data_IF_230193939203
#
_entry.id   IF_230193939203
#
_cell.length_a   1.000
_cell.length_b   1.000
_cell.length_c   1.000
_cell.angle_alpha   90.00
_cell.angle_beta   90.00
_cell.angle_gamma   90.00
#
_symmetry.space_group_name_H-M   'P 1'
#
loop_
_entity.id
_entity.type
_entity.pdbx_description
1 polymer ?
#
# COMPACT_ATOMS: atom_id res chain seq x y z
N UNK A 1 33.54 -8.62 -4.08
CA UNK A 1 32.12 -9.18 -3.61
C UNK A 1 31.05 -9.59 -4.40
N UNK A 2 30.57 -10.79 -4.12
CA UNK A 2 29.89 -11.56 -5.50
C UNK A 2 28.05 -10.52 -4.93
N UNK A 3 27.86 -10.15 -5.91
CA UNK A 3 26.40 -9.18 -5.62
C UNK A 3 25.41 -9.96 -6.18
N UNK A 4 24.75 -10.10 -4.74
CA UNK A 4 23.46 -11.45 -5.17
C UNK A 4 21.88 -10.39 -5.20
N UNK A 5 21.70 -10.34 -6.14
CA UNK A 5 20.18 -9.24 -6.29
C UNK A 5 18.94 -10.48 -5.91
N UNK A 6 18.42 -9.44 -4.56
CA UNK A 6 16.79 -10.24 -4.59
C UNK A 6 16.39 -8.96 -4.65
N UNK A 7 15.36 -8.68 -5.94
CA UNK A 7 14.76 -7.61 -6.08
C UNK A 7 13.23 -7.96 -6.32
N UNK A 8 12.20 -7.47 -5.67
CA UNK A 8 10.83 -7.22 -5.97
C UNK A 8 10.12 -6.28 -6.01
N UNK A 9 9.48 -5.78 -7.07
CA UNK A 9 8.70 -4.87 -7.29
C UNK A 9 7.13 -5.15 -7.78
N UNK A 10 6.16 -5.00 -7.13
CA UNK A 10 4.77 -5.38 -7.21
C UNK A 10 3.97 -4.24 -7.20
N UNK A 11 2.99 -3.84 -7.85
CA UNK A 11 1.76 -3.34 -7.54
C UNK A 11 0.65 -4.02 -7.72
N UNK A 12 -0.38 -3.89 -6.68
CA UNK A 12 -1.57 -3.97 -6.16
C UNK A 12 -2.25 -3.54 -5.04
N UNK A 13 -4.08 -4.09 -5.18
CA UNK A 13 -4.39 -3.46 -3.90
C UNK A 13 -4.08 -4.50 -3.01
N UNK A 14 -4.76 -3.76 -1.88
CA UNK A 14 -4.93 -5.00 -0.56
C UNK A 14 -6.26 -5.53 -0.51
N UNK A 15 -6.33 -6.74 -0.06
CA UNK A 15 -7.41 -7.37 -0.15
C UNK A 15 -8.18 -7.58 1.11
N UNK A 16 -7.32 -6.87 2.05
CA UNK A 16 -8.25 -6.57 3.36
C UNK A 16 -7.60 -5.76 3.74
N UNK A 17 -7.96 -5.21 5.31
CA UNK A 17 -7.26 -4.17 5.87
C UNK A 17 -6.12 -4.51 6.98
N UNK A 18 -4.51 -3.76 6.72
CA UNK A 18 -3.39 -4.41 7.58
C UNK A 18 -3.35 -5.10 9.00
N UNK A 19 -2.97 -5.92 9.54
CA UNK A 19 -2.71 -6.72 10.47
C UNK A 19 -1.50 -6.03 11.12
N UNK A 20 -1.77 -5.14 11.85
CA UNK A 20 -0.89 -4.28 12.96
C UNK A 20 -0.28 -5.09 14.39
N UNK A 21 0.80 -5.69 14.38
CA UNK A 21 0.93 -6.06 15.83
C UNK A 21 2.51 -5.60 16.18
N UNK A 22 2.71 -5.63 17.84
CA UNK A 22 4.07 -5.26 18.05
C UNK A 22 4.53 -6.68 18.79
N UNK A 23 5.48 -6.89 18.63
CA UNK A 23 6.43 -7.98 19.41
C UNK A 23 7.05 -7.99 20.37
N UNK A 24 7.33 -8.77 21.32
CA UNK A 24 7.62 -8.84 22.73
C UNK A 24 8.82 -8.19 22.48
N UNK A 25 9.37 -7.87 21.80
CA UNK A 25 11.03 -6.98 21.71
C UNK A 25 10.59 -5.31 21.06
N UNK A 26 8.98 -5.22 21.28
CA UNK A 26 9.17 -3.70 21.19
C UNK A 26 9.20 -3.28 19.45
N UNK A 27 9.16 -4.16 18.70
CA UNK A 27 9.43 -4.27 17.10
C UNK A 27 8.17 -4.00 16.54
N UNK A 28 7.67 -3.00 15.94
CA UNK A 28 6.29 -2.94 14.94
C UNK A 28 6.60 -4.28 13.88
N UNK A 29 5.35 -4.79 13.35
CA UNK A 29 4.86 -5.30 12.38
C UNK A 29 3.86 -5.52 11.63
N UNK A 30 3.94 -5.13 10.56
CA UNK A 30 2.45 -4.78 9.70
C UNK A 30 2.91 -6.32 8.69
N UNK A 31 1.45 -6.98 8.50
CA UNK A 31 0.84 -7.97 7.73
C UNK A 31 0.27 -7.16 7.14
N UNK A 32 -0.10 -7.61 5.51
CA UNK A 32 -1.04 -7.39 4.32
C UNK A 32 -0.88 -8.02 3.54
N UNK A 33 -1.83 -8.19 2.29
CA UNK A 33 -1.87 -9.06 1.41
C UNK A 33 -2.39 -8.16 0.55
N UNK A 34 -1.82 -8.53 -1.17
CA UNK A 34 -2.77 -7.68 -2.20
C UNK A 34 -2.91 -8.52 -3.40
N UNK A 35 -3.66 -8.58 -4.29
CA UNK A 35 -4.01 -8.63 -5.72
C UNK A 35 -3.17 -7.72 -6.34
N UNK A 36 -2.56 -8.63 -7.27
CA UNK A 36 -1.90 -8.00 -8.58
C UNK A 36 -2.45 -8.72 -9.34
N UNK A 37 -3.40 -7.87 -10.53
CA UNK A 37 -4.09 -8.49 -11.93
C UNK A 37 -3.19 -8.68 -13.25
N UNK A 38 -3.13 -9.97 -13.65
CA UNK A 38 -2.43 -9.67 -14.93
C UNK A 38 -3.44 -10.52 -16.15
N UNK A 39 -3.14 -9.25 -17.06
CA UNK A 39 -3.99 -9.19 -18.56
C UNK A 39 -3.56 -9.83 -19.46
N UNK A 40 -3.78 -11.15 -20.30
CA UNK A 40 -3.23 -11.61 -21.18
C UNK A 40 -4.48 -12.27 -22.42
N UNK A 41 -3.85 -12.33 -23.44
CA UNK A 41 -4.39 -13.26 -24.81
C UNK A 41 -4.72 -14.60 -24.77
N UNK A 42 -5.38 -15.69 -24.81
CA UNK A 42 -5.52 -16.60 -25.19
C UNK A 42 -6.70 -16.69 -26.20
N UNK A 43 -6.61 -17.63 -27.32
CA UNK A 43 -7.31 -18.17 -28.88
C UNK A 43 -8.20 -16.40 -28.95
N UNK A 44 -7.65 -15.52 -29.19
CA UNK A 44 -8.31 -14.21 -29.14
C UNK A 44 -9.16 -13.96 -28.36
N UNK A 45 -9.72 -14.31 -27.36
CA UNK A 45 -10.24 -13.78 -26.14
C UNK A 45 -9.27 -13.18 -25.17
N UNK A 46 -9.47 -11.87 -24.16
CA UNK A 46 -8.86 -11.36 -23.46
C UNK A 46 -9.19 -11.98 -22.22
N UNK A 47 -7.85 -12.72 -21.16
CA UNK A 47 -8.36 -13.29 -19.82
C UNK A 47 -7.74 -12.73 -19.18
N UNK A 48 -8.47 -13.00 -17.58
CA UNK A 48 -7.99 -11.82 -16.45
C UNK A 48 -7.67 -12.95 -15.39
N UNK A 49 -6.12 -12.78 -14.67
CA UNK A 49 -5.85 -13.69 -13.88
C UNK A 49 -5.59 -12.50 -12.70
N UNK A 50 -5.79 -13.05 -10.91
CA UNK A 50 -5.17 -12.28 -10.06
C UNK A 50 -4.52 -13.43 -9.66
N UNK A 51 -3.45 -13.10 -9.14
CA UNK A 51 -2.05 -13.53 -8.07
C UNK A 51 -2.13 -12.53 -6.46
N UNK A 52 -2.32 -13.53 -5.67
CA UNK A 52 -2.22 -13.14 -4.33
C UNK A 52 -0.87 -13.00 -3.29
N UNK A 53 -0.08 -11.99 -3.27
CA UNK A 53 1.28 -12.00 -2.53
C UNK A 53 0.93 -11.95 -0.67
N UNK A 54 1.20 -12.18 -0.26
CA UNK A 54 1.40 -12.01 1.21
C UNK A 54 2.82 -11.37 1.25
N UNK A 55 3.06 -10.06 2.03
CA UNK A 55 3.80 -8.76 2.35
C UNK A 55 4.18 -8.91 3.85
N UNK A 56 5.22 -8.53 4.54
CA UNK A 56 5.60 -8.25 5.78
C UNK A 56 6.33 -7.00 5.57
N UNK A 57 6.15 -5.86 6.31
CA UNK A 57 6.85 -4.92 6.81
C UNK A 57 6.85 -4.42 8.18
N UNK A 58 8.53 -3.97 8.70
CA UNK A 58 8.85 -3.78 10.04
C UNK A 58 9.00 -2.34 10.28
N UNK A 59 9.36 -2.38 11.80
CA UNK A 59 9.81 -0.82 12.14
C UNK A 59 8.78 0.23 11.53
N UNK A 60 9.70 1.62 11.33
CA UNK A 60 8.85 2.25 10.49
C UNK A 60 7.79 2.51 9.41
N UNK A 61 8.45 1.80 8.43
CA UNK A 61 7.74 1.09 7.49
C UNK A 61 5.74 0.43 7.79
N UNK A 62 6.25 -0.51 8.76
CA UNK A 62 5.13 -1.16 9.65
C UNK A 62 4.35 -0.09 10.05
N UNK A 63 4.82 1.16 10.54
CA UNK A 63 4.20 1.94 12.04
C UNK A 63 3.38 2.97 10.45
N UNK A 64 4.14 3.13 9.34
CA UNK A 64 3.18 4.26 8.37
C UNK A 64 2.37 3.17 8.07
N UNK A 65 1.96 1.72 7.58
CA UNK A 65 1.63 1.14 6.90
C UNK A 65 0.53 0.75 7.60
N UNK A 66 0.15 0.53 8.90
CA UNK A 66 -1.07 0.60 9.76
C UNK A 66 -1.33 1.69 9.64
N UNK A 67 -1.43 2.73 9.71
CA UNK A 67 -2.01 3.92 9.35
C UNK A 67 -2.92 4.62 8.45
N UNK A 68 -1.84 4.38 7.66
CA UNK A 68 -1.94 4.77 5.89
C UNK A 68 -2.98 3.49 4.44
N UNK A 69 -2.51 2.26 4.85
CA UNK A 69 -3.20 1.30 4.44
C UNK A 69 -4.20 0.75 5.13
N UNK A 70 -5.28 0.55 3.98
CA UNK A 70 -6.95 -0.38 4.04
C UNK A 70 -7.45 -0.80 3.11
N UNK A 71 -8.03 -1.86 3.24
CA UNK A 71 -8.76 -2.84 2.25
C UNK A 71 -9.09 -2.14 0.78
N UNK A 72 -8.48 -2.47 -0.42
CA UNK A 72 -8.92 -1.95 -1.60
C UNK A 72 -7.82 -0.81 -1.74
N UNK A 73 -6.93 -0.21 -1.11
CA UNK A 73 -5.78 0.95 -1.11
C UNK A 73 -4.86 0.17 -2.45
N UNK A 74 -4.60 1.27 -3.49
CA UNK A 74 -3.70 0.72 -4.42
C UNK A 74 -2.00 0.96 -3.81
N UNK A 75 -1.34 0.58 -3.70
CA UNK A 75 -0.15 0.67 -3.55
C UNK A 75 1.05 -0.22 -4.77
N UNK A 76 1.99 0.50 -4.36
CA UNK A 76 3.16 0.06 -5.32
C UNK A 76 4.33 -0.14 -3.98
N UNK A 77 4.80 -1.44 -4.14
CA UNK A 77 5.77 -2.46 -3.09
C UNK A 77 6.64 -2.36 -3.78
N UNK A 78 8.06 -2.14 -2.87
CA UNK A 78 9.34 -2.33 -3.13
C UNK A 78 10.19 -3.03 -2.08
N UNK A 79 10.86 -4.40 -2.58
CA UNK A 79 11.60 -5.28 -1.40
C UNK A 79 11.98 -6.22 -1.97
N UNK A 80 12.10 -7.28 -1.18
CA UNK A 80 12.49 -8.66 -1.00
C UNK A 80 11.64 -10.16 -1.20
N UNK A 81 11.99 -11.10 -1.91
CA UNK A 81 11.26 -12.51 -1.88
C UNK A 81 12.07 -13.03 -0.75
N UNK A 82 11.23 -13.58 0.39
CA UNK A 82 11.40 -14.31 1.37
C UNK A 82 10.93 -15.15 1.71
N UNK A 83 11.55 -16.90 1.83
CA UNK A 83 11.40 -17.76 1.91
C UNK A 83 11.35 -18.32 3.52
N UNK A 84 10.50 -18.50 4.27
CA UNK A 84 10.66 -19.09 5.86
C UNK A 84 10.35 -20.86 5.17
N UNK A 85 11.34 -21.57 6.20
CA UNK A 85 11.14 -22.89 6.16
C UNK A 85 10.82 -23.06 7.73
N UNK A 86 9.45 -23.45 8.35
CA UNK A 86 9.28 -24.06 9.86
C UNK A 86 8.37 -25.19 9.48
N UNK A 87 8.70 -26.31 10.84
CA UNK A 87 7.83 -27.52 11.27
C UNK A 87 6.79 -26.87 11.70
N UNK A 88 5.69 -27.69 10.92
CA UNK A 88 4.44 -27.63 11.27
C UNK A 88 4.21 -28.99 12.40
N UNK A 89 3.26 -28.49 13.30
CA UNK A 89 2.44 -28.71 14.80
C UNK A 89 2.74 -30.92 14.33
N UNK A 90 2.28 -31.50 13.24
CA UNK A 90 3.27 -32.60 12.35
C UNK A 90 3.84 -32.87 12.91
N UNK A 91 5.07 -32.07 12.96
CA UNK A 91 6.59 -32.64 12.23
C UNK A 91 6.71 -32.53 10.70
N UNK A 92 6.02 -31.91 9.91
CA UNK A 92 6.45 -32.27 8.65
C UNK A 92 7.43 -30.49 8.27
N UNK A 93 7.95 -30.44 7.19
CA UNK A 93 8.75 -29.32 7.06
C UNK A 93 8.12 -28.66 6.05
N UNK A 94 7.70 -27.47 6.64
CA UNK A 94 6.81 -26.43 5.55
C UNK A 94 7.26 -25.37 4.58
N UNK A 95 7.26 -24.53 3.76
CA UNK A 95 7.83 -23.43 3.17
C UNK A 95 7.11 -22.96 2.84
N UNK A 96 6.91 -21.25 3.30
CA UNK A 96 6.54 -20.11 2.93
C UNK A 96 6.56 -19.33 2.38
N UNK A 97 6.45 -18.74 1.46
CA UNK A 97 6.84 -17.33 0.78
C UNK A 97 6.38 -15.85 0.61
N UNK A 98 6.65 -15.18 0.94
CA UNK A 98 6.45 -14.09 1.12
C UNK A 98 7.27 -12.81 0.74
N UNK A 99 6.54 -11.67 0.34
CA UNK A 99 7.61 -10.23 0.06
C UNK A 99 7.59 -9.32 1.71
N UNK A 100 9.03 -9.29 1.90
CA UNK A 100 9.91 -8.52 2.77
C UNK A 100 9.38 -7.15 2.17
N UNK A 101 8.18 -5.90 2.53
CA UNK A 101 8.28 -4.68 1.70
C UNK A 101 9.05 -3.69 2.78
N UNK A 102 9.95 -3.13 1.71
CA UNK A 102 11.59 -2.29 2.15
C UNK A 102 10.80 -0.51 2.16
N UNK A 103 9.95 -0.68 0.94
CA UNK A 103 9.08 0.83 1.04
C UNK A 103 7.81 0.48 0.25
N UNK A 104 7.03 1.39 0.65
CA UNK A 104 5.33 1.30 0.02
C UNK A 104 5.00 2.68 -0.02
N UNK A 105 4.43 2.59 -1.71
CA UNK A 105 4.17 4.04 -1.99
C UNK A 105 2.36 3.99 -1.89
N UNK A 106 1.75 4.61 -1.71
CA UNK A 106 0.26 4.96 -2.39
C UNK A 106 0.23 4.97 -3.22
N UNK A 107 -0.24 4.34 -4.43
CA UNK A 107 -0.47 4.93 -5.97
C UNK A 107 -1.91 5.66 -5.91
N UNK A 108 -2.97 5.48 -4.65
CA UNK A 108 -4.53 6.22 -4.82
C UNK A 108 -4.15 7.52 -5.24
N UNK A 109 -5.06 8.33 -5.94
CA UNK A 109 -4.93 9.60 -6.43
C UNK A 109 -5.39 10.58 -5.24
N UNK A 110 -4.44 11.44 -4.83
CA UNK A 110 -4.75 11.99 -3.90
C UNK A 110 -5.78 13.02 -4.46
N UNK A 111 -7.35 12.96 -3.77
CA UNK A 111 -7.72 13.42 -4.22
C UNK A 111 -7.34 15.01 -3.71
N UNK A 112 -7.31 16.04 -4.82
CA UNK A 112 -7.54 17.30 -4.49
C UNK A 112 -8.38 17.60 -4.30
N UNK A 113 -8.92 17.38 -3.15
CA UNK A 113 -10.71 17.80 -2.92
C UNK A 113 -10.15 18.82 -2.43
N UNK A 114 -11.25 20.24 -3.07
CA UNK A 114 -11.12 21.12 -3.27
C UNK A 114 -11.58 21.56 -1.09
N UNK A 115 -10.43 21.85 -1.11
CA UNK A 115 -10.16 22.01 0.68
C UNK A 115 -10.95 23.54 0.79
N UNK A 116 -11.80 23.50 0.30
CA UNK A 116 -12.77 25.09 1.38
C UNK A 116 -12.19 24.84 2.73
N UNK A 117 -11.08 25.96 2.62
CA UNK A 117 -10.05 26.47 3.89
C UNK A 117 -11.42 27.19 4.44
N UNK A 118 -12.30 26.77 5.61
CA UNK A 118 -13.35 27.44 6.11
C UNK A 118 -12.09 27.43 7.27
N UNK A 119 -11.14 28.16 7.23
CA UNK A 119 -10.74 29.27 8.48
C UNK A 119 -11.41 30.03 8.82
N UNK A 120 -12.54 29.83 10.10
CA UNK A 120 -13.24 30.91 10.93
C UNK A 120 -12.28 31.91 11.57
N UNK A 121 -12.32 32.87 10.55
CA UNK A 121 -11.75 34.44 11.54
C UNK A 121 -13.50 35.38 11.42
N UNK A 122 -13.41 35.07 12.62
CA UNK A 122 -14.50 36.34 12.76
C UNK A 122 -16.36 36.21 12.06
N UNK A 123 -16.48 35.02 11.78
CA UNK A 123 -17.84 34.91 11.39
C UNK A 123 -18.37 35.69 10.52
N UNK A 124 -17.58 35.80 9.37
CA UNK A 124 -18.34 36.42 8.65
C UNK A 124 -18.00 34.85 7.22
N UNK A 125 -18.65 35.30 6.50
CA UNK A 125 -18.44 33.92 5.18
C UNK A 125 -17.75 34.76 4.38
N UNK A 126 -16.53 34.05 3.53
CA UNK A 126 -15.31 34.75 2.85
C UNK A 126 -15.94 34.22 1.41
N UNK A 127 -17.37 33.89 1.15
CA UNK A 127 -16.92 34.10 -0.45
C UNK A 127 -17.45 35.26 -1.18
N UNK A 128 -17.50 36.15 -0.38
CA UNK A 128 -17.70 37.66 -1.52
C UNK A 128 -16.24 38.65 -2.38
N UNK A 129 -15.52 37.84 -1.48
CA UNK A 129 -13.88 37.97 -1.64
C UNK A 129 -13.43 37.77 -2.73
N UNK A 130 -14.22 36.42 -3.52
CA UNK A 130 -13.13 35.65 -4.82
C UNK A 130 -14.09 36.21 -6.26
N UNK A 131 -15.56 36.77 -6.67
CA UNK A 131 -15.85 37.50 -7.14
C UNK A 131 -15.62 38.97 -7.70
N UNK A 132 -14.49 39.63 -7.02
CA UNK A 132 -14.35 40.90 -7.54
C UNK A 132 -13.02 40.83 -7.85
N UNK A 133 -12.38 39.38 -8.01
CA UNK A 133 -11.09 39.48 -8.57
C UNK A 133 -10.70 38.48 -9.71
N UNK A 134 -12.01 38.53 -10.36
CA UNK A 134 -11.97 37.29 -11.23
C UNK A 134 -11.96 38.57 -12.71
N UNK A 135 -12.34 39.84 -12.90
CA UNK A 135 -12.36 40.88 -13.95
C UNK A 135 -11.48 40.87 -14.71
N UNK A 136 -10.26 41.17 -13.69
CA UNK A 136 -8.96 41.78 -14.19
C UNK A 136 -8.03 41.10 -14.65
N UNK A 137 -8.31 39.33 -14.96
CA UNK A 137 -7.29 38.39 -15.44
C UNK A 137 -8.14 38.02 -17.07
N UNK A 138 -8.67 38.98 -17.58
CA UNK A 138 -9.10 38.54 -19.15
C UNK A 138 -8.63 39.66 -19.99
#
# INVERSE_FOLDING_TARGET
>A
MSGNANIIVIEGRLTKDPTYMKTKNGKSLCKFSIANNRFYYTNGTLQKEVYFFDLVTWGYNADRAAVTLFKGRHVLVSGELRQNIYTAKDGTKKSAIYILALDIKNLDKKSIGNTSYTKTANNQIVSDFIEENLEEVF
#
